data_IF_939367381942
#
_entry.id   IF_939367381942
#
_cell.length_a   1.000
_cell.length_b   1.000
_cell.length_c   1.000
_cell.angle_alpha   90.00
_cell.angle_beta   90.00
_cell.angle_gamma   90.00
#
_symmetry.space_group_name_H-M   'P 1'
#
loop_
_entity.id
_entity.type
_entity.pdbx_description
1 polymer ?
#
# COMPACT_ATOMS: atom_id res chain seq x y z
N UNK A 1 -25.29 -1.10 3.51
CA UNK A 1 -24.22 0.02 2.80
C UNK A 1 -23.33 -0.73 3.10
N UNK A 2 -22.37 -0.88 1.86
CA UNK A 2 -21.02 -1.85 1.52
C UNK A 2 -20.27 -0.86 3.10
N UNK A 3 -19.52 -1.74 3.91
CA UNK A 3 -18.54 -0.86 4.46
C UNK A 3 -17.59 0.39 3.92
N UNK A 4 -17.37 1.10 4.27
CA UNK A 4 -16.33 2.08 3.50
C UNK A 4 -14.79 1.28 3.01
N UNK A 5 -13.93 1.33 2.35
CA UNK A 5 -12.87 0.64 1.90
C UNK A 5 -12.11 1.59 3.01
N UNK A 6 -10.93 0.35 3.18
CA UNK A 6 -10.28 0.78 4.28
C UNK A 6 -8.70 2.04 3.54
N UNK A 7 -8.68 2.91 3.74
CA UNK A 7 -7.29 3.45 3.22
C UNK A 7 -5.61 3.67 3.44
N UNK A 8 -5.37 2.87 2.81
CA UNK A 8 -3.54 3.15 3.01
C UNK A 8 -3.30 4.54 2.37
N UNK A 9 -2.71 5.62 3.11
CA UNK A 9 -1.04 6.62 2.72
C UNK A 9 -0.16 5.93 2.48
N UNK A 10 0.01 6.18 1.41
CA UNK A 10 1.50 5.81 1.82
C UNK A 10 2.83 6.42 1.05
N UNK A 11 3.65 6.36 1.86
CA UNK A 11 5.29 7.67 1.48
C UNK A 11 4.93 8.52 2.04
N UNK A 12 4.08 9.15 3.45
CA UNK A 12 4.68 9.61 4.07
C UNK A 12 6.13 10.21 4.99
N UNK A 13 6.32 11.91 4.88
CA UNK A 13 7.46 12.15 5.35
C UNK A 13 7.11 13.20 6.49
N UNK A 14 6.05 13.58 6.78
CA UNK A 14 5.72 14.60 7.76
C UNK A 14 4.84 14.39 8.74
N UNK A 15 5.03 14.91 10.06
CA UNK A 15 4.03 14.79 11.42
C UNK A 15 2.64 14.78 10.83
N UNK A 16 2.96 16.18 10.27
CA UNK A 16 1.69 17.11 9.43
C UNK A 16 0.92 16.37 8.80
N UNK A 17 1.33 15.08 7.75
CA UNK A 17 0.71 14.81 6.64
C UNK A 17 0.67 13.49 7.52
N UNK A 18 0.52 12.58 8.40
CA UNK A 18 0.33 11.41 9.26
C UNK A 18 -0.92 12.28 9.96
N UNK A 19 -0.77 13.50 10.72
CA UNK A 19 -2.25 13.86 11.09
C UNK A 19 -3.12 13.83 10.36
N UNK A 20 -2.82 14.34 9.55
CA UNK A 20 -4.00 14.82 8.40
C UNK A 20 -4.22 13.36 7.98
N UNK A 21 -3.58 12.46 7.98
CA UNK A 21 -4.10 10.95 7.63
C UNK A 21 -5.02 10.31 8.62
N UNK A 22 -4.40 10.71 9.74
CA UNK A 22 -5.63 10.49 10.94
C UNK A 22 -7.00 10.79 11.06
N UNK A 23 -7.33 11.94 10.90
CA UNK A 23 -8.30 12.71 10.46
C UNK A 23 -9.35 12.48 9.15
N UNK A 24 -8.29 12.16 8.54
CA UNK A 24 -8.79 11.48 7.13
C UNK A 24 -9.28 9.97 7.45
N UNK A 25 -9.36 9.38 8.50
CA UNK A 25 -9.71 8.23 8.89
C UNK A 25 -9.00 6.68 8.06
N UNK A 26 -7.78 7.18 7.99
CA UNK A 26 -6.68 6.44 7.42
C UNK A 26 -6.39 4.79 8.05
N UNK A 27 -6.74 4.09 7.66
CA UNK A 27 -6.46 2.81 8.10
C UNK A 27 -4.78 2.48 8.13
N UNK A 28 -3.95 2.82 7.44
CA UNK A 28 -3.06 2.29 7.72
C UNK A 28 -1.69 3.33 6.79
N UNK A 29 -0.77 4.07 7.36
CA UNK A 29 0.28 4.88 6.77
C UNK A 29 1.39 4.03 6.73
N UNK A 30 2.08 3.87 4.98
CA UNK A 30 3.02 3.34 4.52
C UNK A 30 4.54 4.65 4.91
N UNK A 31 5.77 3.76 5.10
CA UNK A 31 6.76 4.38 5.03
C UNK A 31 7.86 3.53 4.49
N UNK A 32 8.32 4.33 3.30
CA UNK A 32 9.48 3.82 2.55
C UNK A 32 10.50 3.79 2.94
N UNK A 33 11.05 2.83 2.94
CA UNK A 33 12.46 2.34 3.73
C UNK A 33 13.29 2.10 2.46
N UNK A 34 13.42 2.74 1.31
CA UNK A 34 13.73 2.15 -0.13
C UNK A 34 14.69 3.36 -0.43
N UNK A 35 16.37 3.25 0.13
CA UNK A 35 16.98 4.13 -0.43
C UNK A 35 16.92 4.64 -2.17
N UNK A 36 17.03 5.72 -1.98
CA UNK A 36 16.80 6.71 -3.97
C UNK A 36 15.40 6.89 -4.17
N UNK A 37 14.55 6.47 -3.09
CA UNK A 37 12.99 6.58 -3.37
C UNK A 37 12.60 8.10 -2.87
N UNK A 38 12.43 8.92 -3.92
CA UNK A 38 12.11 10.47 -3.25
C UNK A 38 11.19 10.79 -1.62
N UNK A 39 10.25 9.14 -1.36
CA UNK A 39 9.27 8.84 -0.48
C UNK A 39 9.59 8.26 0.49
N UNK A 40 11.62 8.09 0.63
CA UNK A 40 12.36 7.46 1.66
C UNK A 40 12.36 7.80 2.61
N UNK A 41 12.25 7.27 3.76
CA UNK A 41 12.22 8.06 5.51
C UNK A 41 13.21 7.31 6.59
N UNK A 42 14.11 8.32 7.05
CA UNK A 42 15.19 7.22 7.82
C UNK A 42 14.54 6.45 8.88
N UNK A 43 14.66 5.36 9.78
CA UNK A 43 14.06 4.50 10.90
C UNK A 43 13.67 5.04 11.92
N UNK A 44 15.08 6.32 12.15
CA UNK A 44 15.04 7.18 13.36
C UNK A 44 14.01 7.86 13.39
N UNK A 45 13.57 8.94 11.51
CA UNK A 45 12.29 9.95 11.99
C UNK A 45 10.94 9.17 12.14
N UNK A 46 10.79 7.83 11.39
CA UNK A 46 9.66 7.20 11.66
C UNK A 46 9.16 6.68 13.07
N UNK A 47 10.46 6.36 14.04
CA UNK A 47 10.24 5.78 14.70
C UNK A 47 9.53 7.15 15.52
N UNK A 48 9.85 8.52 15.94
CA UNK A 48 9.76 9.53 16.31
C UNK A 48 8.22 9.52 16.10
N UNK A 49 7.79 9.35 14.90
CA UNK A 49 6.23 9.51 14.13
C UNK A 49 5.46 8.62 14.74
N UNK A 50 5.91 7.39 14.71
CA UNK A 50 5.14 6.29 15.04
C UNK A 50 4.52 6.68 16.62
N UNK A 51 5.73 6.90 17.19
CA UNK A 51 5.40 6.66 18.69
C UNK A 51 4.48 7.98 19.46
N UNK A 52 4.27 8.91 18.73
CA UNK A 52 2.89 10.15 18.68
C UNK A 52 1.43 9.35 18.30
N UNK A 53 1.48 8.21 17.17
CA UNK A 53 0.08 8.18 17.03
C UNK A 53 0.18 6.16 16.67
N UNK A 54 1.19 5.54 17.46
CA UNK A 54 0.96 4.24 17.36
C UNK A 54 0.01 3.43 17.64
N UNK A 55 -1.37 4.26 18.65
CA UNK A 55 -2.54 3.57 18.82
C UNK A 55 -3.51 4.35 18.53
N UNK A 56 -3.23 5.11 17.28
CA UNK A 56 -4.39 5.78 16.51
C UNK A 56 -4.19 5.33 14.87
N UNK A 57 -3.26 4.83 14.51
CA UNK A 57 -3.27 4.57 13.05
C UNK A 57 -2.35 3.34 13.33
N UNK A 58 -2.44 2.30 12.42
CA UNK A 58 -0.98 0.93 12.24
C UNK A 58 -0.55 1.86 10.89
N UNK A 59 1.09 1.14 11.02
CA UNK A 59 1.79 1.76 10.18
C UNK A 59 2.69 0.47 9.58
N UNK A 60 2.48 0.60 8.19
CA UNK A 60 3.30 0.03 7.35
C UNK A 60 5.13 0.03 6.58
N UNK A 61 5.75 -0.77 7.26
CA UNK A 61 6.92 -0.17 6.33
C UNK A 61 7.18 -1.37 5.21
N UNK A 62 7.26 -0.31 4.09
CA UNK A 62 7.52 -0.88 2.90
C UNK A 62 9.05 -1.19 2.25
N UNK A 63 9.32 -2.25 1.91
CA UNK A 63 10.97 -2.48 1.49
C UNK A 63 10.60 -3.23 0.12
N UNK A 64 11.93 -3.41 -0.25
CA UNK A 64 12.47 -3.96 -1.58
C UNK A 64 13.10 -4.19 -1.09
N UNK A 65 13.57 -5.61 -1.81
CA UNK A 65 14.47 -7.23 -1.40
C UNK A 65 15.21 -6.96 -0.03
N UNK A 66 14.48 -6.76 1.14
CA UNK A 66 15.24 -6.32 2.15
C UNK A 66 15.95 -7.06 2.52
N UNK A 67 17.65 -6.49 3.58
CA UNK A 67 17.93 -7.71 4.44
C UNK A 67 17.41 -7.70 5.53
N UNK A 68 18.00 -8.72 6.43
CA UNK A 68 17.13 -9.24 7.91
C UNK A 68 17.64 -7.80 8.72
N UNK A 69 18.47 -7.52 8.68
CA UNK A 69 18.63 -5.93 9.28
C UNK A 69 17.95 -4.76 9.32
N UNK A 70 17.02 -4.33 7.94
CA UNK A 70 16.68 -3.85 7.34
C UNK A 70 15.21 -3.48 8.24
N UNK A 71 14.72 -4.71 7.91
CA UNK A 71 13.57 -5.69 8.46
C UNK A 71 13.47 -5.51 10.05
N UNK A 72 14.25 -5.82 10.64
CA UNK A 72 14.62 -5.28 11.83
C UNK A 72 14.48 -4.41 12.43
N UNK A 73 15.62 -2.93 11.53
CA UNK A 73 15.66 -1.93 12.02
C UNK A 73 14.14 -0.81 12.14
N UNK A 74 13.09 -1.42 10.93
CA UNK A 74 11.84 -0.68 10.54
C UNK A 74 11.08 -1.60 11.95
N UNK A 75 11.14 -2.74 12.14
CA UNK A 75 10.37 -3.41 13.51
C UNK A 75 10.74 -2.68 14.81
N UNK A 76 12.10 -2.04 14.83
CA UNK A 76 12.42 -1.47 16.15
C UNK A 76 11.91 0.32 15.74
N UNK A 77 11.14 1.04 14.60
CA UNK A 77 10.68 1.91 14.69
C UNK A 77 9.46 2.10 15.00
N UNK A 78 9.11 0.31 14.88
CA UNK A 78 7.57 0.65 15.90
C UNK A 78 5.91 -0.05 14.21
N UNK A 79 6.67 -0.09 13.31
CA UNK A 79 5.94 -0.47 12.36
C UNK A 79 4.97 -1.94 12.47
N UNK A 80 3.64 -2.14 11.99
CA UNK A 80 3.29 -3.09 12.47
C UNK A 80 2.56 -3.68 11.39
N UNK A 81 3.02 -3.65 10.29
CA UNK A 81 3.06 -4.89 8.94
C UNK A 81 4.71 -4.56 8.58
N UNK A 82 4.74 -5.36 7.33
CA UNK A 82 5.95 -5.55 6.79
C UNK A 82 5.08 -5.42 5.26
N UNK A 83 5.35 -4.77 4.41
CA UNK A 83 5.34 -4.57 3.32
C UNK A 83 6.56 -5.14 2.09
N UNK A 84 6.48 -6.20 1.13
CA UNK A 84 7.24 -6.54 0.18
C UNK A 84 7.08 -6.14 -1.15
N UNK A 85 7.59 -5.41 -1.46
CA UNK A 85 7.46 -4.23 -2.54
C UNK A 85 8.31 -4.62 -4.17
N UNK A 86 9.73 -5.89 -3.71
CA UNK A 86 10.39 -6.19 -4.51
C UNK A 86 10.17 -7.64 -4.91
N UNK A 87 11.04 -8.12 -5.40
CA UNK A 87 10.98 -9.59 -6.27
C UNK A 87 10.95 -10.68 -5.00
N UNK A 88 10.93 -10.58 -3.87
CA UNK A 88 11.10 -11.56 -2.73
C UNK A 88 10.53 -12.94 -3.40
N UNK A 89 10.87 -13.54 -3.07
CA UNK A 89 10.50 -15.09 -3.30
C UNK A 89 9.34 -15.95 -2.04
N UNK A 90 8.60 -16.66 -2.50
CA UNK A 90 7.90 -17.32 -1.34
C UNK A 90 8.68 -17.92 -0.10
N UNK A 91 9.87 -18.50 -0.51
CA UNK A 91 10.79 -19.38 0.70
C UNK A 91 11.14 -17.89 1.56
N UNK A 92 12.06 -17.05 0.80
CA UNK A 92 11.88 -15.65 1.43
C UNK A 92 10.86 -14.57 2.23
N UNK A 93 9.64 -14.59 1.60
CA UNK A 93 8.37 -14.66 2.26
C UNK A 93 7.94 -15.23 3.86
N UNK A 94 8.31 -16.66 3.70
CA UNK A 94 8.16 -17.67 4.24
C UNK A 94 9.57 -17.17 5.70
N UNK A 95 10.79 -17.42 5.09
CA UNK A 95 11.53 -16.65 6.13
C UNK A 95 11.40 -15.74 7.05
N UNK A 96 11.36 -14.67 6.42
CA UNK A 96 10.40 -13.42 6.98
C UNK A 96 9.55 -13.32 8.30
N UNK A 97 8.46 -14.11 7.71
CA UNK A 97 7.81 -14.75 8.47
C UNK A 97 8.00 -15.77 9.66
N UNK A 98 8.81 -16.03 9.99
CA UNK A 98 8.98 -16.92 10.96
C UNK A 98 10.09 -16.03 11.63
N UNK A 99 11.02 -15.66 11.01
CA UNK A 99 12.25 -14.36 12.22
C UNK A 99 11.38 -13.81 12.78
N UNK A 100 10.32 -13.11 12.22
CA UNK A 100 9.98 -11.47 12.96
C UNK A 100 8.57 -11.71 13.39
N UNK A 101 7.71 -12.83 13.05
CA UNK A 101 6.31 -12.50 13.48
C UNK A 101 5.68 -11.39 13.45
N UNK A 102 6.12 -10.75 12.06
CA UNK A 102 5.04 -9.06 11.62
C UNK A 102 4.28 -9.82 10.47
N UNK A 103 2.81 -9.29 10.44
CA UNK A 103 2.11 -9.83 9.25
C UNK A 103 3.04 -9.27 8.11
N UNK A 104 2.84 -9.61 6.64
CA UNK A 104 3.07 -9.51 5.77
C UNK A 104 2.10 -9.36 4.63
N UNK A 105 2.40 -8.16 4.22
CA UNK A 105 1.49 -7.72 2.45
C UNK A 105 2.95 -8.14 1.82
N UNK A 106 2.44 -8.90 0.78
CA UNK A 106 2.97 -9.13 -0.61
C UNK A 106 2.46 -7.96 -1.99
N UNK A 107 3.66 -7.32 -1.92
CA UNK A 107 2.60 -6.52 -3.45
C UNK A 107 3.43 -7.33 -4.83
N UNK A 108 2.14 -7.17 -5.68
CA UNK A 108 2.05 -7.66 -6.86
C UNK A 108 2.00 -6.95 -8.08
N UNK A 109 2.96 -6.95 -8.91
CA UNK A 109 2.82 -5.96 -10.48
C UNK A 109 1.91 -6.48 -11.48
N UNK A 110 0.64 -5.95 -11.70
CA UNK A 110 0.02 -6.61 -12.37
C UNK A 110 -0.30 -6.23 -13.92
N UNK A 111 0.02 -7.06 -14.96
CA UNK A 111 0.00 -6.77 -16.01
C UNK A 111 -1.08 -7.75 -16.72
N UNK A 112 -1.51 -8.75 -16.41
CA UNK A 112 -2.74 -10.04 -17.02
C UNK A 112 -3.15 -10.70 -15.93
N UNK A 113 -3.53 -11.73 -16.04
CA UNK A 113 -4.56 -12.86 -15.48
C UNK A 113 -3.44 -13.46 -14.70
N UNK A 114 -2.36 -13.98 -15.24
CA UNK A 114 -1.21 -14.90 -14.98
C UNK A 114 -0.87 -14.22 -13.93
N UNK A 115 -0.47 -12.90 -13.81
CA UNK A 115 -0.02 -12.31 -12.68
C UNK A 115 -0.39 -12.32 -11.55
N UNK A 116 -1.87 -12.45 -11.52
CA UNK A 116 -3.27 -12.79 -10.57
C UNK A 116 -2.97 -13.93 -9.63
N UNK A 117 -2.72 -14.92 -10.63
CA UNK A 117 -2.44 -16.69 -10.05
C UNK A 117 -1.14 -16.81 -9.20
N UNK A 118 -0.40 -15.85 -9.62
CA UNK A 118 0.95 -15.92 -9.01
C UNK A 118 0.78 -15.86 -7.25
N UNK A 119 0.13 -14.90 -7.09
CA UNK A 119 -0.76 -15.00 -5.26
C UNK A 119 -0.91 -16.53 -5.07
N UNK A 120 -1.22 -17.16 -5.64
CA UNK A 120 -1.38 -19.19 -5.14
C UNK A 120 -0.11 -19.42 -4.08
N UNK A 121 1.00 -18.83 -5.31
CA UNK A 121 2.39 -19.24 -4.34
C UNK A 121 2.41 -19.07 -2.57
N UNK A 122 1.76 -17.57 -2.76
CA UNK A 122 2.44 -16.84 -1.23
C UNK A 122 1.25 -16.86 -0.40
N UNK A 123 0.03 -17.49 -0.58
CA UNK A 123 -1.21 -17.43 0.33
C UNK A 123 -0.63 -18.03 1.37
N UNK A 124 0.07 -19.00 1.50
CA UNK A 124 0.79 -19.51 3.29
C UNK A 124 1.77 -18.76 3.63
N UNK A 125 2.46 -18.00 3.04
CA UNK A 125 3.56 -17.16 3.52
C UNK A 125 3.06 -15.59 3.71
N UNK A 126 2.45 -14.76 3.21
CA UNK A 126 1.83 -13.75 3.46
C UNK A 126 0.67 -13.58 3.96
N UNK A 127 0.08 -12.43 4.53
CA UNK A 127 -1.19 -12.24 5.15
C UNK A 127 -2.25 -11.36 4.68
N UNK A 128 -1.38 -10.87 3.51
CA UNK A 128 -2.30 -9.97 2.80
C UNK A 128 -1.59 -9.87 1.23
N UNK A 129 -2.24 -9.40 0.10
CA UNK A 129 -1.67 -8.83 -0.52
C UNK A 129 -2.01 -7.64 -1.17
N UNK A 130 -1.43 -6.77 -2.22
CA UNK A 130 -1.12 -5.61 -2.51
C UNK A 130 -1.27 -5.78 -4.45
N UNK A 131 -1.82 -5.37 -5.04
CA UNK A 131 -2.09 -5.49 -6.17
C UNK A 131 -1.91 -4.05 -7.02
N UNK A 132 -0.15 -3.63 -7.40
CA UNK A 132 0.35 -2.43 -8.29
C UNK A 132 0.10 -2.75 -9.60
N UNK A 133 0.61 -1.48 -10.39
CA UNK A 133 0.80 -1.29 -11.74
C UNK A 133 2.00 -1.41 -11.89
N UNK A 134 2.21 -2.62 -12.91
CA UNK A 134 3.74 -3.58 -13.39
C UNK A 134 4.91 -2.00 -14.26
N UNK A 135 5.23 -0.71 -13.91
CA UNK A 135 5.22 0.27 -14.66
C UNK A 135 6.76 0.59 -13.52
N UNK A 136 7.56 0.58 -14.09
CA UNK A 136 8.97 1.14 -13.41
C UNK A 136 9.27 2.49 -13.35
N UNK A 137 9.17 2.98 -12.36
CA UNK A 137 9.59 4.47 -12.28
C UNK A 137 11.16 4.80 -12.92
N UNK A 138 11.55 5.73 -12.88
CA UNK A 138 13.03 6.28 -13.33
C UNK A 138 14.25 5.62 -12.97
N UNK A 139 13.89 5.01 -11.41
CA UNK A 139 14.82 4.62 -10.69
C UNK A 139 14.72 2.82 -10.68
N UNK A 140 13.72 2.23 -11.95
CA UNK A 140 13.99 0.98 -12.07
C UNK A 140 13.28 0.58 -10.81
N UNK A 141 12.44 0.96 -9.39
CA UNK A 141 11.06 0.36 -8.97
C UNK A 141 10.04 0.79 -9.59
N UNK A 142 9.03 -0.81 -9.52
CA UNK A 142 7.69 -0.93 -9.90
C UNK A 142 6.93 0.01 -8.80
N UNK A 143 6.09 0.59 -9.15
CA UNK A 143 4.98 1.66 -8.75
C UNK A 143 5.15 3.12 -8.72
N UNK A 144 4.52 4.39 -8.32
CA UNK A 144 4.43 5.44 -8.22
C UNK A 144 4.71 6.31 -9.82
N UNK A 145 4.64 5.40 -10.45
CA UNK A 145 4.61 6.53 -12.20
C UNK A 145 3.25 7.14 -12.69
N UNK A 146 1.99 7.17 -11.51
CA UNK A 146 0.62 7.35 -11.82
C UNK A 146 -0.06 7.07 -12.87
N UNK A 147 -0.02 6.11 -13.32
CA UNK A 147 -0.54 4.87 -14.29
C UNK A 147 -1.57 4.09 -13.77
N UNK A 148 -2.52 3.87 -14.07
CA UNK A 148 -3.27 2.57 -13.43
C UNK A 148 -2.85 0.92 -14.42
N UNK A 149 -3.38 0.16 -14.48
CA UNK A 149 -3.35 -1.21 -14.86
C UNK A 149 -4.81 -1.11 -15.60
N UNK A 150 -5.09 -2.03 -16.00
CA UNK A 150 -6.26 -2.54 -16.39
C UNK A 150 -7.23 -3.25 -15.56
N UNK A 151 -8.04 -2.45 -14.63
CA UNK A 151 -8.79 -3.37 -13.65
C UNK A 151 -9.86 -4.22 -13.82
N UNK A 152 -10.45 -4.53 -15.26
CA UNK A 152 -11.09 -5.40 -15.85
C UNK A 152 -10.03 -6.74 -15.49
N UNK A 153 -9.01 -7.10 -15.61
CA UNK A 153 -8.59 -7.95 -14.88
C UNK A 153 -8.78 -8.50 -13.67
N UNK A 154 -8.77 -7.69 -12.06
CA UNK A 154 -9.44 -8.01 -11.12
C UNK A 154 -10.93 -8.13 -11.04
N UNK A 155 -11.45 -7.61 -12.14
CA UNK A 155 -13.19 -8.03 -12.12
C UNK A 155 -13.25 -9.36 -12.85
N UNK A 156 -12.65 -10.02 -13.38
CA UNK A 156 -12.73 -11.05 -14.45
C UNK A 156 -12.35 -12.46 -13.25
N UNK A 157 -11.59 -12.03 -12.24
CA UNK A 157 -10.73 -12.58 -11.12
C UNK A 157 -11.46 -12.88 -9.91
N UNK A 158 -12.23 -11.92 -9.95
CA UNK A 158 -13.36 -11.59 -8.50
C UNK A 158 -13.56 -12.75 -7.59
N UNK A 159 -14.08 -13.77 -8.31
CA UNK A 159 -14.91 -15.19 -7.77
C UNK A 159 -13.68 -15.65 -7.44
N UNK A 160 -12.36 -15.91 -8.01
CA UNK A 160 -11.62 -16.34 -7.57
C UNK A 160 -10.95 -15.44 -6.04
N UNK A 161 -10.87 -14.18 -5.88
CA UNK A 161 -10.03 -13.20 -5.74
C UNK A 161 -10.89 -13.40 -3.87
N UNK A 162 -12.04 -13.45 -3.87
CA UNK A 162 -13.19 -13.60 -2.83
C UNK A 162 -12.88 -15.16 -1.72
N UNK A 163 -11.85 -15.91 -2.61
CA UNK A 163 -11.29 -17.28 -1.52
C UNK A 163 -10.09 -17.02 -1.41
N UNK A 164 -9.26 -16.33 -1.78
CA UNK A 164 -8.03 -15.88 -1.08
C UNK A 164 -8.14 -14.88 -0.20
N UNK A 165 -6.39 -14.60 0.54
CA UNK A 165 -6.64 -13.70 1.17
C UNK A 165 -6.78 -12.08 1.17
N UNK A 166 -7.53 -11.45 1.81
CA UNK A 166 -7.42 -10.26 2.13
C UNK A 166 -6.53 -9.01 1.31
N UNK A 167 -6.95 -8.62 0.29
CA UNK A 167 -6.41 -7.83 -0.52
C UNK A 167 -6.38 -6.11 -1.16
N UNK A 168 -5.33 -5.41 -1.28
CA UNK A 168 -5.58 -4.16 -1.25
C UNK A 168 -5.31 -3.30 -2.79
N UNK A 169 -6.07 -2.84 -3.52
CA UNK A 169 -5.55 -2.15 -4.83
C UNK A 169 -4.88 -0.70 -4.67
N UNK A 170 -3.87 -1.02 -5.49
CA UNK A 170 -2.38 0.38 -5.86
C UNK A 170 -2.57 0.24 -7.53
N UNK A 171 -1.52 1.19 -7.22
CA UNK A 171 -1.23 1.28 -8.62
C UNK A 171 -2.21 2.61 -9.61
N UNK A 172 -1.51 3.93 -9.74
CA UNK A 172 -2.06 5.05 -10.32
C UNK A 172 -3.60 5.53 -9.71
N UNK A 173 -3.76 5.10 -8.83
CA UNK A 173 -4.91 5.69 -7.89
C UNK A 173 -4.62 7.28 -7.55
N UNK A 174 -5.92 7.68 -7.62
CA UNK A 174 -5.75 9.38 -7.42
C UNK A 174 -7.19 9.64 -7.16
N UNK A 175 -7.48 11.20 -6.91
CA UNK A 175 -8.80 11.25 -6.28
C UNK A 175 -9.94 11.46 -7.63
N UNK A 176 -9.38 11.64 -8.81
CA UNK A 176 -10.11 11.43 -10.13
C UNK A 176 -11.19 10.11 -10.37
N UNK A 177 -10.19 8.98 -10.13
CA UNK A 177 -10.11 7.84 -10.48
C UNK A 177 -10.95 6.90 -9.36
N UNK A 178 -10.92 6.81 -7.87
CA UNK A 178 -11.29 6.39 -6.76
C UNK A 178 -12.48 5.68 -7.05
N UNK A 179 -13.44 6.51 -7.31
CA UNK A 179 -14.63 5.94 -7.31
C UNK A 179 -14.80 4.80 -8.44
N UNK A 180 -14.18 4.90 -9.63
CA UNK A 180 -14.58 3.92 -10.65
C UNK A 180 -13.62 2.50 -10.50
N UNK A 181 -12.47 2.71 -9.95
CA UNK A 181 -11.57 1.40 -9.40
C UNK A 181 -12.37 0.83 -8.53
N UNK A 182 -12.67 1.68 -7.54
CA UNK A 182 -13.47 0.44 -6.81
C UNK A 182 -14.69 -0.17 -7.16
N UNK A 183 -16.10 0.73 -7.86
CA UNK A 183 -16.89 0.37 -8.47
C UNK A 183 -16.68 -1.05 -9.15
N UNK A 184 -15.42 -1.05 -10.04
CA UNK A 184 -15.09 -2.27 -11.03
C UNK A 184 -14.24 -3.48 -10.47
N UNK A 185 -13.70 -2.98 -9.50
CA UNK A 185 -12.59 -3.88 -8.73
C UNK A 185 -13.56 -4.89 -7.25
N UNK A 186 -14.49 -3.69 -6.41
CA UNK A 186 -14.82 -4.46 -5.65
C UNK A 186 -14.12 -4.20 -4.36
N UNK A 187 -12.88 -3.45 -4.26
CA UNK A 187 -11.74 -3.44 -3.40
C UNK A 187 -12.16 -2.69 -2.18
N UNK A 188 -12.26 -3.67 -1.17
CA UNK A 188 -12.36 -3.14 0.56
C UNK A 188 -11.41 -2.62 0.85
N UNK A 189 -9.94 -2.21 0.51
CA UNK A 189 -8.77 -1.47 1.06
C UNK A 189 -8.43 -1.44 -0.76
N UNK A 190 -7.36 -0.08 -0.20
CA UNK A 190 -7.18 0.75 -1.40
C UNK A 190 -5.95 1.87 -0.76
N UNK A 191 -5.00 1.72 -1.61
CA UNK A 191 -3.43 1.94 -1.40
C UNK A 191 -3.49 3.05 -2.32
N UNK A 192 -2.73 5.16 -1.83
CA UNK A 192 -2.21 5.76 -2.95
C UNK A 192 -1.04 6.22 -2.27
N UNK A 193 -0.31 6.63 -3.17
CA UNK A 193 1.33 7.11 -2.68
C UNK A 193 1.11 8.72 -3.90
N UNK A 194 1.51 8.57 -5.36
CA UNK A 194 1.83 9.74 -6.01
C UNK A 194 0.36 10.10 -6.36
N UNK A 195 -0.60 10.07 -6.75
CA UNK A 195 -2.13 10.54 -6.85
C UNK A 195 -2.73 11.41 -5.62
N UNK A 196 -1.54 11.60 -4.71
CA UNK A 196 -1.46 12.72 -3.34
C UNK A 196 -0.65 13.92 -3.41
N UNK A 197 0.16 13.75 -4.57
CA UNK A 197 1.30 14.71 -4.29
C UNK A 197 1.52 15.92 -5.11
N UNK A 198 2.01 16.92 -4.40
CA UNK A 198 2.21 17.82 -5.73
C UNK A 198 3.61 17.73 -6.43
N UNK A 199 4.43 16.90 -5.89
CA UNK A 199 5.98 16.66 -6.52
C UNK A 199 5.87 15.24 -5.80
N UNK A 200 7.10 14.62 -6.59
CA UNK A 200 7.45 13.48 -6.03
C UNK A 200 7.88 13.80 -4.17
N UNK A 201 7.65 13.15 -3.07
CA UNK A 201 7.34 13.03 -1.97
C UNK A 201 6.85 14.36 -0.91
N UNK A 202 6.13 15.66 -1.68
CA UNK A 202 5.49 15.90 -0.99
C UNK A 202 3.74 15.69 -1.51
N UNK A 203 3.41 15.85 -0.16
CA UNK A 203 1.68 15.19 -0.17
C UNK A 203 0.68 16.32 -0.10
N UNK A 204 -0.42 16.42 -0.97
CA UNK A 204 -1.05 17.66 -0.89
C UNK A 204 -2.27 16.85 -0.10
N UNK A 205 -2.69 17.95 1.19
CA UNK A 205 -3.68 17.78 2.27
C UNK A 205 -5.30 17.77 0.91
N UNK A 206 -5.27 18.61 0.14
CA UNK A 206 -6.20 18.81 -0.52
C UNK A 206 -6.90 17.61 -1.64
N UNK A 207 -5.87 16.88 -2.39
CA UNK A 207 -5.73 15.70 -2.44
C UNK A 207 -6.04 14.33 -1.74
N UNK A 208 -5.06 14.74 -1.11
CA UNK A 208 -5.79 13.45 0.43
C UNK A 208 -6.94 13.57 0.81
N UNK A 209 -7.64 14.59 0.87
CA UNK A 209 -8.74 15.08 1.16
C UNK A 209 -9.90 14.45 0.34
N UNK A 210 -9.35 14.71 -0.78
CA UNK A 210 -10.44 14.62 -1.81
C UNK A 210 -10.30 13.07 -2.14
N UNK A 211 -9.22 12.05 -2.58
CA UNK A 211 -9.33 10.74 -2.00
C UNK A 211 -10.11 10.28 -1.17
N UNK A 212 -10.08 10.23 0.25
CA UNK A 212 -10.96 10.20 1.13
C UNK A 212 -12.06 10.32 1.29
N UNK A 213 -12.85 11.66 0.63
CA UNK A 213 -13.87 11.94 0.14
C UNK A 213 -14.66 10.81 -1.00
N UNK A 214 -13.91 10.70 -1.58
CA UNK A 214 -14.40 10.09 -2.77
C UNK A 214 -14.43 8.46 -2.51
N UNK A 215 -13.63 8.32 -2.36
CA UNK A 215 -13.19 6.75 -1.38
C UNK A 215 -14.43 6.21 -0.37
N UNK A 216 -15.02 7.03 0.20
CA UNK A 216 -15.92 6.90 1.50
C UNK A 216 -17.24 7.32 0.74
N UNK A 217 -17.45 8.08 -0.29
CA UNK A 217 -18.89 8.20 -0.70
C UNK A 217 -19.09 7.72 -2.43
N UNK A 218 -19.09 6.17 -2.78
CA UNK A 218 -18.60 5.83 -3.79
C UNK A 218 -19.97 5.72 -4.44
N UNK A 219 -21.28 5.51 -3.30
CA UNK A 219 -22.70 6.06 -3.62
C UNK A 219 -23.23 6.91 -3.97
N UNK A 220 -22.30 8.17 -3.53
CA UNK A 220 -23.39 9.39 -3.94
C UNK A 220 -23.30 9.71 -5.33
N UNK A 221 -24.17 10.32 -6.13
CA UNK A 221 -24.45 10.56 -7.32
C UNK A 221 -24.29 12.02 -7.25
N UNK A 222 -23.04 12.32 -8.04
CA UNK A 222 -22.92 13.86 -8.04
C UNK A 222 -23.60 14.49 -8.89
#
# INVERSE_FOLDING_TARGET
MLPHPKIKFCGLLRLEDIAFAYKQRAYWVGFIYVKGSPRYIEFKKSKIIINKYKNKIKFVGVFVDPSNMDIKKGIDSGINLIQLHGSESPERCKEIKNIFKVPIIKSFPILSDLDIKKIEQYKNVSDMFLFDTKNKNANGYNGGTGKSFDWNIIYKNKGWLKKQKPWILSGGLDPSNIKEAINITGAKAIDVSSGIEYNPGSKSRDLMRLFAYNAHNINSKV
#
